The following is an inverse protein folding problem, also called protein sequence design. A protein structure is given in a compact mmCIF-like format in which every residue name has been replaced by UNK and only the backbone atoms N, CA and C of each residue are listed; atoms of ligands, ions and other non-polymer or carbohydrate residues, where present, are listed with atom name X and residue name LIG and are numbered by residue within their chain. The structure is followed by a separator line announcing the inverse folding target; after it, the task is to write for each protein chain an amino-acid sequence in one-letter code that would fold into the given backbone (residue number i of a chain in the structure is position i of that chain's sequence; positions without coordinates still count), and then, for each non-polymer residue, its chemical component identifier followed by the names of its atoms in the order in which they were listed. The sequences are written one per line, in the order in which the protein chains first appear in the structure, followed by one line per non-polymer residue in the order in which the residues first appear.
data_IF_339054412759
#
_entry.id   IF_339054412759
#
_cell.length_a   1.000
_cell.length_b   1.000
_cell.length_c   1.000
_cell.angle_alpha   90.00
_cell.angle_beta   90.00
_cell.angle_gamma   90.00
#
_symmetry.space_group_name_H-M   'P 1'
#
loop_
_entity.id
_entity.type
_entity.pdbx_description
1 polymer ?
#
# COMPACT_ATOMS: atom_id res chain seq x y z
N UNK A 1 0.71 4.33 15.64
CA UNK A 1 0.80 2.33 16.60
C UNK A 1 0.06 2.06 17.35
N UNK A 2 -0.07 0.85 17.67
CA UNK A 2 -1.09 0.83 18.40
C UNK A 2 -0.41 1.50 20.18
N UNK A 3 0.40 0.99 20.18
CA UNK A 3 1.20 1.80 21.31
C UNK A 3 1.11 3.14 21.34
N UNK A 4 0.15 3.62 20.51
CA UNK A 4 -0.51 4.81 20.63
C UNK A 4 -1.71 5.57 21.31
N UNK A 5 -2.42 4.32 21.38
CA UNK A 5 -3.75 4.37 21.30
C UNK A 5 -4.49 3.11 22.09
N UNK A 6 -2.86 2.07 22.56
CA UNK A 6 -3.43 1.58 24.19
C UNK A 6 -2.80 1.61 24.77
N UNK A 7 -3.25 1.43 26.51
CA UNK A 7 -2.64 1.37 27.58
C UNK A 7 -2.11 -0.11 27.29
N UNK A 8 -0.63 -0.40 27.13
CA UNK A 8 0.33 -1.21 27.02
C UNK A 8 1.30 -1.35 27.85
N UNK A 9 1.84 -1.76 29.36
CA UNK A 9 2.20 -1.81 30.36
C UNK A 9 3.33 -2.90 29.88
N UNK A 10 3.14 -3.99 29.71
CA UNK A 10 4.36 -5.04 29.27
C UNK A 10 5.19 -4.66 28.05
N UNK A 11 4.62 -4.13 26.78
CA UNK A 11 5.60 -3.79 25.86
C UNK A 11 6.36 -2.07 26.19
N UNK A 12 5.66 -1.36 26.79
CA UNK A 12 6.00 -0.19 27.40
C UNK A 12 7.27 -0.06 28.42
N UNK A 13 6.92 -1.05 29.21
CA UNK A 13 8.06 -1.53 30.07
C UNK A 13 9.64 -2.34 29.14
N UNK A 14 9.34 -3.40 27.87
CA UNK A 14 10.00 -3.41 27.30
C UNK A 14 10.67 -2.66 26.49
N UNK A 15 10.44 -1.38 26.18
CA UNK A 15 11.02 -0.23 25.38
C UNK A 15 11.80 0.72 26.14
N UNK A 16 10.77 1.02 27.36
CA UNK A 16 11.79 1.66 28.55
C UNK A 16 12.92 1.11 29.08
N UNK A 17 12.67 -0.40 28.96
CA UNK A 17 14.48 -1.49 29.15
C UNK A 17 14.94 -1.54 28.12
N UNK A 18 14.94 -0.91 26.69
CA UNK A 18 15.63 -1.37 25.60
C UNK A 18 15.79 -0.23 24.60
N UNK A 19 15.87 -0.34 23.12
CA UNK A 19 16.31 0.34 22.37
C UNK A 19 14.81 0.07 21.24
N UNK A 20 14.12 1.06 20.92
CA UNK A 20 13.14 0.96 20.34
C UNK A 20 13.54 1.53 18.91
N UNK A 21 12.53 1.64 17.40
CA UNK A 21 12.94 2.49 16.06
C UNK A 21 11.81 3.04 16.23
N UNK A 22 11.65 4.78 16.15
CA UNK A 22 10.78 5.34 15.76
C UNK A 22 10.14 5.18 14.41
N UNK A 23 10.56 4.81 13.47
CA UNK A 23 10.08 3.84 12.17
C UNK A 23 10.61 3.26 11.90
N UNK A 24 10.17 1.44 12.27
CA UNK A 24 10.22 0.49 11.93
C UNK A 24 9.30 0.21 10.58
N UNK A 25 9.85 -0.59 8.96
CA UNK A 25 9.39 -0.76 7.91
C UNK A 25 9.88 -2.80 8.05
N UNK A 26 8.34 -2.70 7.43
CA UNK A 26 8.86 -4.44 7.03
C UNK A 26 8.53 -4.44 5.08
N UNK A 27 9.13 -5.55 4.70
CA UNK A 27 8.52 -6.40 3.57
C UNK A 27 6.95 -5.99 2.86
N UNK A 28 6.65 -5.78 1.62
CA UNK A 28 5.55 -5.99 1.64
C UNK A 28 4.70 -6.66 1.61
N UNK A 29 3.60 -6.72 2.50
CA UNK A 29 2.92 -8.06 3.35
C UNK A 29 2.13 -8.63 2.04
N UNK A 30 2.69 -9.21 1.42
CA UNK A 30 1.94 -10.10 0.75
C UNK A 30 1.70 -11.60 0.79
N UNK A 31 0.97 -12.28 0.90
CA UNK A 31 0.82 -13.78 0.67
C UNK A 31 0.42 -14.71 -1.01
N UNK A 32 2.16 -14.60 -1.03
CA UNK A 32 2.16 -15.44 -3.13
C UNK A 32 2.30 -16.78 -2.28
N UNK A 33 1.31 -16.91 -1.58
CA UNK A 33 1.02 -18.92 -1.33
C UNK A 33 0.68 -19.26 -2.21
N UNK A 34 0.74 -19.65 -3.67
CA UNK A 34 0.49 -20.11 -4.86
C UNK A 34 1.89 -19.11 -5.54
N UNK A 35 2.25 -20.18 -6.93
CA UNK A 35 3.60 -20.49 -7.65
C UNK A 35 4.75 -20.65 -6.82
N UNK A 36 5.88 -20.18 -7.34
CA UNK A 36 6.63 -21.05 -6.49
C UNK A 36 7.52 -20.29 -5.27
N UNK A 37 6.68 -19.62 -4.58
CA UNK A 37 7.02 -19.11 -3.16
C UNK A 37 6.20 -20.01 -2.33
N UNK A 38 4.65 -20.48 -2.91
CA UNK A 38 3.89 -21.20 -2.36
C UNK A 38 3.78 -22.47 -2.32
N UNK A 39 4.86 -23.00 -3.08
CA UNK A 39 5.60 -24.39 -3.28
C UNK A 39 6.49 -24.79 -1.89
N UNK A 40 7.30 -24.12 -1.20
CA UNK A 40 7.73 -23.78 -0.01
C UNK A 40 7.51 -23.67 1.27
N UNK A 41 6.63 -22.16 0.92
CA UNK A 41 6.38 -20.94 2.04
C UNK A 41 5.03 -20.69 1.92
N UNK A 42 4.44 -20.84 3.36
CA UNK A 42 2.73 -20.81 3.80
C UNK A 42 2.47 -19.80 4.36
N UNK A 43 3.23 -18.81 5.05
CA UNK A 43 2.57 -17.43 5.26
C UNK A 43 3.31 -16.32 4.08
N UNK A 44 3.14 -14.92 4.85
CA UNK A 44 3.36 -14.00 4.76
C UNK A 44 4.90 -13.75 4.00
N UNK A 45 5.16 -12.98 2.92
CA UNK A 45 6.95 -12.11 2.78
C UNK A 45 7.57 -11.92 3.90
N UNK A 46 6.59 -11.14 4.83
CA UNK A 46 8.01 -10.32 6.07
C UNK A 46 8.17 -11.63 6.76
N UNK A 47 7.17 -12.63 7.34
CA UNK A 47 7.56 -13.82 8.23
C UNK A 47 8.67 -14.15 7.71
N UNK A 48 9.00 -14.77 6.69
CA UNK A 48 10.45 -15.31 6.02
C UNK A 48 11.61 -14.67 5.54
N UNK A 49 11.40 -13.21 5.38
CA UNK A 49 12.25 -11.89 5.02
C UNK A 49 12.72 -11.58 6.47
N UNK A 50 12.27 -11.84 7.53
CA UNK A 50 12.39 -11.51 8.98
C UNK A 50 13.11 -12.43 9.64
N UNK A 51 12.93 -14.12 8.99
CA UNK A 51 13.70 -14.86 10.10
C UNK A 51 14.97 -15.35 9.13
N UNK A 52 15.32 -14.90 7.83
CA UNK A 52 15.95 -15.15 6.78
C UNK A 52 16.91 -14.32 7.21
N UNK A 53 16.75 -12.56 7.34
CA UNK A 53 17.67 -11.89 7.32
C UNK A 53 17.92 -10.91 5.84
N UNK A 54 16.62 -11.59 5.01
CA UNK A 54 17.54 -11.06 3.72
C UNK A 54 15.83 -10.77 3.03
N UNK A 55 15.82 -9.64 1.65
CA UNK A 55 14.72 -9.81 0.99
C UNK A 55 14.81 -10.81 -0.12
N UNK A 56 16.29 -11.18 -0.44
CA UNK A 56 16.55 -12.53 -1.81
C UNK A 56 16.69 -13.72 -0.87
N UNK A 57 15.24 -14.17 -0.78
CA UNK A 57 14.80 -15.76 -0.58
C UNK A 57 14.96 -16.93 -1.70
N UNK A 58 15.24 -17.99 -0.99
CA UNK A 58 15.37 -18.58 -1.76
C UNK A 58 14.13 -19.80 -1.51
N UNK A 59 13.40 -20.80 -2.58
CA UNK A 59 13.21 -21.95 -2.72
C UNK A 59 12.82 -22.33 -1.69
N UNK A 60 14.13 -23.45 -1.09
CA UNK A 60 14.19 -24.03 0.27
C UNK A 60 15.15 -22.90 1.27
N UNK A 61 14.49 -22.12 1.81
CA UNK A 61 15.29 -20.73 2.69
C UNK A 61 15.90 -21.63 4.07
N UNK A 62 17.17 -20.94 3.93
CA UNK A 62 18.12 -21.48 4.58
C UNK A 62 17.83 -20.47 6.37
N UNK A 63 17.36 -20.60 6.96
CA UNK A 63 17.31 -19.71 8.22
C UNK A 63 18.09 -19.72 9.80
N UNK A 64 18.19 -18.64 10.37
CA UNK A 64 19.26 -17.97 11.17
C UNK A 64 19.63 -19.28 12.18
N UNK A 65 18.29 -20.12 12.28
CA UNK A 65 17.58 -21.10 13.53
C UNK A 65 19.23 -22.29 13.05
N UNK A 66 19.12 -22.32 11.37
CA UNK A 66 20.00 -23.55 10.94
C UNK A 66 21.27 -23.29 11.49
N UNK A 67 21.79 -22.21 11.75
CA UNK A 67 23.25 -21.65 12.21
C UNK A 67 23.56 -21.97 13.25
N UNK A 68 22.36 -21.99 14.64
CA UNK A 68 22.64 -21.81 15.49
C UNK A 68 23.65 -23.58 15.69
N UNK A 69 24.40 -23.32 16.91
CA UNK A 69 25.30 -24.60 17.43
C UNK A 69 23.88 -25.66 17.66
N UNK A 70 24.47 -26.93 16.93
CA UNK A 70 23.96 -28.38 16.98
C UNK A 70 23.47 -28.83 18.47
N UNK A 71 24.13 -28.09 19.74
CA UNK A 71 23.57 -28.38 20.77
C UNK A 71 22.38 -27.31 21.70
N UNK A 72 21.78 -26.27 20.63
CA UNK A 72 21.37 -25.03 21.06
C UNK A 72 19.65 -25.37 20.66
N UNK A 73 19.13 -26.04 21.94
CA UNK A 73 17.72 -26.26 21.38
C UNK A 73 17.12 -25.00 21.07
N UNK A 74 16.07 -25.08 20.19
CA UNK A 74 15.68 -23.89 19.98
C UNK A 74 13.56 -24.40 19.18
N UNK A 75 13.36 -23.29 19.60
CA UNK A 75 11.61 -23.46 19.51
C UNK A 75 10.61 -22.23 18.82
N UNK A 76 9.56 -22.75 17.67
CA UNK A 76 8.52 -21.73 17.07
C UNK A 76 7.28 -22.08 17.99
N UNK A 77 6.68 -21.43 17.72
CA UNK A 77 5.37 -21.24 18.08
C UNK A 77 4.53 -20.24 17.69
N UNK A 78 3.66 -20.38 17.00
CA UNK A 78 2.74 -19.47 15.94
C UNK A 78 1.00 -19.85 16.08
N UNK A 79 0.44 -19.19 16.50
CA UNK A 79 -1.29 -19.27 16.34
C UNK A 79 -2.03 -19.47 15.26
N UNK A 80 -1.16 -19.89 14.31
CA UNK A 80 -1.67 -20.15 12.78
C UNK A 80 -0.93 -21.32 12.41
N UNK A 81 -2.09 -22.16 11.92
CA UNK A 81 -0.98 -23.35 10.55
C UNK A 81 -0.05 -22.44 9.38
N UNK A 82 -0.65 -21.39 8.99
CA UNK A 82 0.19 -20.21 8.16
C UNK A 82 1.98 -20.79 7.94
N UNK A 83 2.03 -20.93 9.76
CA UNK A 83 3.25 -20.76 9.74
C UNK A 83 4.33 -21.56 9.72
N UNK A 84 4.07 -22.78 9.66
CA UNK A 84 4.53 -24.29 9.58
C UNK A 84 5.51 -24.33 8.57
N UNK A 85 5.56 -23.33 7.24
CA UNK A 85 6.46 -23.59 6.75
C UNK A 85 8.47 -22.99 7.04
N UNK A 86 8.10 -22.64 8.63
CA UNK A 86 9.22 -21.88 9.35
C UNK A 86 9.91 -22.86 10.39
N UNK A 87 9.01 -23.91 10.48
CA UNK A 87 9.06 -24.99 11.49
C UNK A 87 10.56 -26.06 11.18
N UNK A 88 10.73 -26.54 10.14
CA UNK A 88 11.82 -27.01 9.58
C UNK A 88 12.96 -26.63 10.34
N UNK A 89 14.09 -27.44 11.00
CA UNK A 89 14.77 -26.82 11.94
C UNK A 89 14.64 -26.65 13.28
N UNK A 90 13.21 -26.55 13.80
CA UNK A 90 13.29 -26.31 15.20
C UNK A 90 13.07 -27.74 15.96
N UNK A 91 13.43 -27.56 17.21
CA UNK A 91 13.32 -28.85 18.21
C UNK A 91 11.93 -29.20 18.64
N UNK A 92 11.47 -27.97 19.24
CA UNK A 92 10.03 -27.65 19.59
C UNK A 92 9.06 -26.73 18.33
N UNK A 93 8.04 -27.01 17.99
CA UNK A 93 7.31 -26.12 17.03
C UNK A 93 5.76 -26.65 17.51
N UNK A 94 4.84 -25.16 17.50
CA UNK A 94 3.52 -25.25 17.31
C UNK A 94 3.59 -23.86 16.42
N UNK A 95 2.21 -24.62 15.17
CA UNK A 95 2.12 -23.86 14.40
C UNK A 95 0.52 -24.38 13.93
N UNK A 96 -0.27 -24.07 14.78
CA UNK A 96 -1.78 -23.91 14.62
C UNK A 96 -2.63 -23.29 15.53
N UNK A 97 -3.98 -23.23 15.00
CA UNK A 97 -4.70 -21.78 15.18
C UNK A 97 -5.32 -22.28 16.50
N UNK A 98 -4.67 -21.65 17.31
CA UNK A 98 -4.88 -21.36 18.96
C UNK A 98 -4.67 -19.92 19.49
N UNK A 99 -5.40 -19.87 20.28
CA UNK A 99 -5.18 -18.66 21.10
C UNK A 99 -3.66 -18.37 21.28
N UNK A 100 -3.67 -16.97 21.71
CA UNK A 100 -2.25 -16.46 22.62
C UNK A 100 -2.00 -17.33 23.45
N UNK A 101 -2.91 -17.52 24.44
CA UNK A 101 -2.66 -17.87 25.86
C UNK A 101 -1.65 -19.33 25.39
N UNK A 102 -2.18 -19.82 24.76
CA UNK A 102 -2.01 -21.52 24.38
C UNK A 102 -0.51 -21.51 23.29
N UNK A 103 -0.22 -20.58 22.83
CA UNK A 103 1.30 -20.42 22.30
C UNK A 103 2.04 -19.90 23.61
N UNK A 104 1.42 -18.69 24.17
CA UNK A 104 2.23 -18.66 25.89
C UNK A 104 2.81 -19.96 26.42
N UNK A 105 1.68 -20.76 27.24
CA UNK A 105 1.75 -21.77 27.84
C UNK A 105 2.43 -23.03 27.36
N UNK A 106 2.51 -23.46 25.88
CA UNK A 106 3.15 -24.19 25.25
C UNK A 106 4.80 -23.88 25.33
N UNK A 107 5.34 -22.38 25.03
CA UNK A 107 6.63 -21.73 25.19
C UNK A 107 7.12 -22.23 26.44
N UNK A 108 6.15 -21.49 27.18
CA UNK A 108 6.50 -21.84 28.76
C UNK A 108 6.77 -23.35 29.71
N UNK A 109 5.97 -24.20 28.71
CA UNK A 109 5.77 -25.51 29.36
C UNK A 109 6.79 -26.06 28.74
N UNK A 110 7.87 -25.53 27.42
CA UNK A 110 9.07 -26.46 26.89
C UNK A 110 10.06 -25.77 27.49
N UNK A 111 10.26 -24.69 28.04
CA UNK A 111 11.25 -23.79 28.92
C UNK A 111 11.48 -24.51 30.21
N UNK A 112 9.99 -24.89 30.75
CA UNK A 112 10.52 -25.52 31.94
C UNK A 112 10.69 -27.11 31.79
N UNK A 113 10.77 -27.78 31.13
CA UNK A 113 10.91 -28.73 30.69
C UNK A 113 12.43 -29.23 30.03
N UNK A 114 13.10 -28.31 29.45
CA UNK A 114 14.09 -28.10 28.84
C UNK A 114 15.33 -27.49 29.69
N UNK A 115 14.85 -26.31 30.32
CA UNK A 115 15.79 -25.82 31.42
C UNK A 115 16.05 -25.00 30.72
N UNK A 116 17.01 -24.72 29.35
CA UNK A 116 17.47 -23.64 28.63
C UNK A 116 17.41 -24.09 27.02
N UNK A 117 15.81 -23.15 26.63
CA UNK A 117 16.08 -22.95 25.26
C UNK A 117 16.79 -21.62 24.63
N UNK A 118 17.58 -22.25 23.80
CA UNK A 118 18.76 -20.78 23.49
C UNK A 118 17.89 -19.33 22.39
N UNK A 119 17.55 -20.89 21.76
CA UNK A 119 16.54 -18.98 20.34
C UNK A 119 14.86 -19.96 20.19
N UNK A 120 14.25 -18.52 20.71
CA UNK A 120 12.80 -19.12 20.62
C UNK A 120 12.37 -17.91 19.33
N UNK A 121 11.23 -18.48 18.34
CA UNK A 121 10.48 -17.66 17.96
C UNK A 121 9.07 -17.55 18.42
N UNK A 122 8.14 -16.56 19.08
CA UNK A 122 7.00 -16.74 18.82
C UNK A 122 5.82 -15.73 18.41
N UNK A 123 5.09 -16.14 17.92
CA UNK A 123 4.03 -15.55 16.99
C UNK A 123 2.42 -15.38 17.71
N UNK A 124 2.23 -14.43 18.28
CA UNK A 124 0.38 -14.33 18.16
C UNK A 124 -0.04 -14.06 17.29
N UNK A 125 -1.56 -14.33 17.22
CA UNK A 125 -1.75 -14.52 16.16
C UNK A 125 -3.56 -13.53 16.18
N UNK A 126 -4.08 -13.01 17.85
CA UNK A 126 -5.53 -13.43 17.80
C UNK A 126 -6.09 -11.72 17.09
N UNK A 127 -4.82 -10.44 16.79
CA UNK A 127 -4.71 -9.20 16.50
C UNK A 127 -4.75 -9.79 15.10
N UNK A 128 -4.27 -10.05 14.42
CA UNK A 128 -3.78 -10.55 13.08
C UNK A 128 -5.45 -11.01 12.55
N UNK A 129 -6.51 -11.95 13.05
CA UNK A 129 -7.58 -12.26 13.30
C UNK A 129 -8.38 -11.71 13.88
N UNK A 130 -8.58 -10.56 14.44
CA UNK A 130 -9.34 -9.72 14.84
C UNK A 130 -9.69 -8.40 13.86
N UNK A 131 -8.01 -8.40 13.21
CA UNK A 131 -8.15 -7.05 12.45
C UNK A 131 -8.76 -7.32 11.32
N UNK A 132 -8.54 -9.17 10.90
CA UNK A 132 -8.48 -9.53 9.30
C UNK A 132 -10.53 -9.62 9.30
N UNK A 133 -10.83 -10.64 9.90
CA UNK A 133 -12.13 -10.82 10.23
C UNK A 133 -13.28 -10.42 10.71
N UNK A 134 -13.06 -9.51 12.04
CA UNK A 134 -14.00 -8.83 12.72
C UNK A 134 -13.94 -7.15 12.18
N UNK A 135 -12.80 -6.98 11.94
CA UNK A 135 -12.62 -5.14 11.45
C UNK A 135 -12.44 -5.29 9.83
N UNK A 136 -12.03 -5.73 9.38
CA UNK A 136 -11.64 -5.35 7.92
C UNK A 136 -12.57 -5.98 7.15
N UNK A 137 -12.86 -7.16 7.15
CA UNK A 137 -14.27 -7.92 6.49
C UNK A 137 -15.49 -7.41 7.24
N UNK A 138 -15.47 -6.57 7.94
CA UNK A 138 -16.70 -6.02 8.54
C UNK A 138 -17.98 -5.90 7.54
N UNK A 139 -18.90 -6.17 7.38
CA UNK A 139 -20.48 -5.45 6.29
C UNK A 139 -21.24 -4.73 7.14
N UNK A 140 -21.05 -5.17 8.55
CA UNK A 140 -22.13 -4.68 9.30
C UNK A 140 -21.93 -3.39 9.65
N UNK A 141 -22.75 -2.04 10.04
CA UNK A 141 -22.70 -0.53 10.24
C UNK A 141 -22.06 -0.85 11.75
N UNK A 142 -20.51 -0.77 11.68
CA UNK A 142 -20.23 -0.69 13.61
C UNK A 142 -19.04 -0.13 13.19
N UNK A 143 -18.71 0.41 14.36
CA UNK A 143 -17.48 1.83 14.54
C UNK A 143 -15.73 1.17 13.92
N UNK A 144 -15.90 -0.24 14.06
CA UNK A 144 -14.84 -0.92 14.03
C UNK A 144 -15.00 -1.89 12.82
N UNK A 145 -15.85 -1.65 12.07
CA UNK A 145 -16.10 -1.71 10.35
C UNK A 145 -14.67 -1.13 9.66
N UNK A 146 -13.36 -1.55 8.92
CA UNK A 146 -12.49 -1.00 8.66
C UNK A 146 -11.90 0.15 9.43
N UNK A 147 -11.93 0.16 10.87
CA UNK A 147 -11.23 0.92 11.64
C UNK A 147 -10.73 0.00 13.12
N UNK A 148 -9.78 -0.61 12.71
CA UNK A 148 -9.27 -1.25 14.12
C UNK A 148 -9.16 -0.53 15.29
N UNK A 149 -8.77 0.66 15.00
CA UNK A 149 -8.53 1.95 15.89
C UNK A 149 -9.68 2.12 16.66
N UNK A 150 -11.03 2.10 16.49
CA UNK A 150 -12.53 2.61 16.70
C UNK A 150 -12.76 2.08 18.14
N UNK A 151 -13.52 2.54 18.48
CA UNK A 151 -14.20 2.43 20.40
C UNK A 151 -14.42 0.95 20.02
N UNK A 152 -14.15 0.39 21.48
CA UNK A 152 -14.68 -1.35 21.26
C UNK A 152 -14.33 -2.10 20.67
N UNK A 153 -13.29 -1.67 19.55
CA UNK A 153 -12.80 -2.88 17.85
C UNK A 153 -12.17 -3.92 19.24
N UNK A 154 -12.60 -5.06 18.68
CA UNK A 154 -12.03 -6.19 18.80
C UNK A 154 -10.67 -6.48 18.76
N UNK A 155 -10.12 -5.76 17.80
CA UNK A 155 -8.78 -5.54 17.39
C UNK A 155 -8.32 -5.12 18.85
N UNK A 156 -8.85 -4.42 19.24
CA UNK A 156 -7.87 -3.22 20.29
C UNK A 156 -8.19 -4.39 21.60
N UNK A 157 -9.47 -5.10 21.67
CA UNK A 157 -9.42 -6.19 22.78
C UNK A 157 -8.57 -6.95 22.36
N UNK A 158 -7.57 -7.47 21.41
CA UNK A 158 -6.78 -8.90 20.99
C UNK A 158 -5.11 -7.54 21.66
N UNK A 159 -5.24 -6.90 21.24
CA UNK A 159 -3.81 -6.15 21.42
C UNK A 159 -3.63 -6.23 22.72
N UNK A 160 -4.60 -5.80 23.55
CA UNK A 160 -4.63 -5.73 25.18
C UNK A 160 -4.07 -7.37 25.65
N UNK A 161 -5.12 -8.37 24.70
CA UNK A 161 -4.57 -9.37 25.71
C UNK A 161 -3.41 -9.82 25.28
N UNK A 162 -2.90 -9.74 23.94
CA UNK A 162 -1.45 -10.24 23.41
C UNK A 162 -0.19 -9.09 24.46
N UNK A 163 -0.56 -7.95 24.71
CA UNK A 163 0.26 -7.54 25.91
C UNK A 163 0.59 -8.38 26.72
N UNK A 164 -0.91 -8.41 27.62
CA UNK A 164 -1.00 -9.50 28.83
C UNK A 164 0.15 -11.06 28.41
N UNK A 165 -0.01 -11.35 27.85
CA UNK A 165 -0.12 -12.90 27.17
C UNK A 165 1.69 -12.41 27.38
N UNK A 166 2.21 -11.13 26.27
CA UNK A 166 3.34 -11.23 26.73
C UNK A 166 4.07 -10.75 28.16
N UNK A 167 3.34 -10.19 28.73
CA UNK A 167 3.58 -10.00 30.19
C UNK A 167 3.73 -11.41 30.97
N UNK A 168 2.88 -11.99 30.83
CA UNK A 168 3.03 -13.74 31.61
C UNK A 168 4.67 -14.16 30.90
N UNK A 169 4.96 -13.93 29.74
CA UNK A 169 6.46 -14.55 29.56
C UNK A 169 7.66 -13.65 30.53
N UNK A 170 7.35 -12.46 30.48
CA UNK A 170 8.14 -11.90 30.87
C UNK A 170 8.37 -12.16 32.04
N UNK A 171 7.14 -12.17 33.16
CA UNK A 171 7.40 -12.94 34.95
C UNK A 171 7.84 -14.20 34.82
N UNK A 172 8.21 -14.70 33.82
CA UNK A 172 8.32 -16.31 33.93
C UNK A 172 10.25 -15.77 33.81
N UNK A 173 10.23 -15.35 32.69
CA UNK A 173 11.84 -14.92 32.40
C UNK A 173 12.25 -14.47 34.05
N UNK A 174 11.42 -13.49 34.41
CA UNK A 174 12.39 -12.75 36.08
C UNK A 174 12.04 -13.80 36.59
N UNK A 175 11.18 -14.60 36.85
CA UNK A 175 11.22 -15.66 37.75
C UNK A 175 12.23 -16.63 38.07
N UNK A 176 12.48 -16.76 36.65
CA UNK A 176 13.91 -17.45 36.45
C UNK A 176 15.20 -17.34 36.78
N UNK A 177 15.17 -15.79 37.10
CA UNK A 177 16.37 -15.10 36.96
C UNK A 177 16.90 -14.61 35.11
N UNK A 178 16.64 -14.63 34.33
CA UNK A 178 16.55 -15.10 32.72
C UNK A 178 16.13 -13.94 32.01
N UNK A 179 15.75 -12.66 32.89
CA UNK A 179 15.20 -11.49 31.88
C UNK A 179 16.24 -10.69 31.58
N UNK A 180 17.59 -10.15 32.55
CA UNK A 180 18.73 -9.40 32.30
C UNK A 180 19.68 -10.70 31.19
N UNK A 181 19.38 -11.80 31.14
CA UNK A 181 20.32 -12.12 30.16
C UNK A 181 19.88 -12.61 29.07
N UNK A 182 19.03 -12.64 28.99
CA UNK A 182 17.43 -13.16 27.30
C UNK A 182 17.34 -11.79 26.72
N UNK A 183 17.70 -11.47 25.11
CA UNK A 183 17.70 -10.83 24.35
C UNK A 183 16.44 -11.13 23.73
N UNK A 184 15.22 -10.13 23.82
CA UNK A 184 14.21 -9.91 23.25
C UNK A 184 14.09 -9.09 22.57
N UNK A 185 13.42 -9.66 20.79
CA UNK A 185 12.94 -8.58 20.27
C UNK A 185 11.62 -8.68 19.49
N UNK A 186 10.74 -7.39 20.01
CA UNK A 186 9.33 -7.36 19.31
C UNK A 186 9.18 -7.00 18.14
N UNK A 187 8.36 -7.33 17.41
CA UNK A 187 7.64 -6.85 16.13
C UNK A 187 6.28 -7.49 16.05
N UNK A 188 5.75 -6.83 14.87
CA UNK A 188 4.25 -6.87 14.82
C UNK A 188 4.62 -7.41 13.01
N UNK A 189 3.79 -8.22 12.65
CA UNK A 189 3.62 -8.72 10.99
C UNK A 189 3.19 -7.47 9.69
N UNK A 190 2.34 -6.66 10.12
CA UNK A 190 1.89 -5.32 10.05
C UNK A 190 0.53 -5.44 10.08
N UNK A 191 -0.09 -4.14 9.89
CA UNK A 191 -1.60 -3.96 10.16
C UNK A 191 -2.23 -2.95 9.61
N UNK A 192 -2.86 -2.40 8.34
CA UNK A 192 -3.68 -1.52 8.33
C UNK A 192 -4.58 -0.88 9.13
N UNK A 193 -4.79 0.50 9.07
CA UNK A 193 -6.24 0.76 9.86
C UNK A 193 -7.37 0.09 8.97
N UNK A 194 -7.69 -0.08 8.21
CA UNK A 194 -8.80 -0.94 7.63
C UNK A 194 -8.66 -2.35 7.86
N UNK A 195 -8.00 -2.37 8.67
CA UNK A 195 -7.92 -4.35 8.68
C UNK A 195 -6.98 -4.85 7.98
N UNK A 196 -6.13 -5.79 9.13
CA UNK A 196 -5.06 -6.84 8.26
C UNK A 196 -4.49 -6.57 7.13
N UNK A 197 -2.85 -6.79 6.72
CA UNK A 197 -1.73 -5.91 6.15
C UNK A 197 -2.11 -5.97 4.85
N UNK A 198 -2.88 -5.48 4.39
CA UNK A 198 -3.79 -4.69 3.12
C UNK A 198 -2.56 -4.62 2.12
N UNK A 199 -2.14 -4.89 1.44
CA UNK A 199 -0.50 -4.50 0.31
C UNK A 199 -0.22 -3.48 -0.46
N UNK A 200 -1.35 -2.71 -0.18
CA UNK A 200 -1.15 -1.10 -1.33
C UNK A 200 -1.17 -0.72 -0.20
N UNK A 201 -1.35 -0.63 0.70
CA UNK A 201 -2.27 0.52 2.40
C UNK A 201 -0.44 0.38 2.62
N UNK A 202 0.10 1.57 3.02
CA UNK A 202 1.48 1.44 3.50
C UNK A 202 1.27 2.15 5.23
N UNK A 203 -0.20 1.88 6.10
CA UNK A 203 0.18 1.82 7.23
C UNK A 203 0.50 -0.48 7.26
N UNK A 204 -0.09 -0.89 6.55
CA UNK A 204 0.38 -2.37 6.23
C UNK A 204 1.67 -2.49 6.93
N UNK A 205 2.48 -1.80 5.71
CA UNK A 205 4.43 -2.42 5.94
C UNK A 205 5.09 -1.59 7.29
N UNK A 206 4.20 -0.72 8.05
CA UNK A 206 4.66 -0.34 9.53
C UNK A 206 4.63 -1.41 10.67
N UNK A 207 5.95 -1.22 11.23
CA UNK A 207 5.64 -2.33 12.48
C UNK A 207 6.98 -1.75 13.44
N UNK A 208 6.72 -2.31 14.81
CA UNK A 208 6.88 -1.51 15.64
C UNK A 208 8.26 -2.86 16.05
N UNK A 209 9.49 -1.76 16.47
CA UNK A 209 11.05 -3.01 16.33
C UNK A 209 10.92 -2.65 17.63
N UNK A 210 11.50 -3.30 18.81
CA UNK A 210 12.07 -2.53 19.90
C UNK A 210 13.12 -4.14 20.32
N UNK A 211 14.42 -3.79 20.89
CA UNK A 211 15.07 -4.69 21.25
C UNK A 211 15.80 -4.66 22.67
N UNK A 212 15.10 -5.39 23.59
CA UNK A 212 15.78 -5.43 24.78
C UNK A 212 16.52 -6.71 25.12
N UNK A 213 17.44 -6.08 26.19
CA UNK A 213 18.32 -7.40 27.05
C UNK A 213 20.24 -7.09 27.04
N UNK A 214 20.59 -8.17 26.82
CA UNK A 214 22.04 -7.64 27.60
C UNK A 214 22.81 -6.90 26.32
N UNK A 215 23.83 -6.36 26.75
CA UNK A 215 24.38 -4.92 25.61
C UNK A 215 23.45 -4.41 24.86
N UNK A 216 22.43 -3.96 25.36
CA UNK A 216 21.38 -3.16 24.37
C UNK A 216 21.38 -1.82 25.47
N UNK A 217 21.34 -0.90 24.43
CA UNK A 217 21.03 0.73 25.01
C UNK A 217 19.50 0.58 25.66
N UNK A 218 18.95 1.22 26.88
CA UNK A 218 18.12 1.37 27.98
C UNK A 218 17.37 3.02 27.44
N UNK A 219 16.25 2.91 27.07
CA UNK A 219 15.81 4.15 26.73
C UNK A 219 16.17 4.92 25.63
N UNK A 220 16.41 3.98 24.60
CA UNK A 220 17.15 4.50 23.45
C UNK A 220 16.21 4.39 22.05
N UNK A 221 16.68 5.25 21.36
CA UNK A 221 15.46 5.82 20.15
C UNK A 221 16.41 5.40 18.95
N UNK A 222 16.08 4.65 17.62
CA UNK A 222 17.09 4.71 16.63
C UNK A 222 15.47 4.95 15.76
N UNK A 223 15.94 6.08 14.60
CA UNK A 223 15.57 6.66 14.02
C UNK A 223 14.64 5.57 12.75
N UNK A 224 15.27 4.84 12.34
CA UNK A 224 14.88 3.62 11.33
C UNK A 224 15.53 2.48 11.30
N UNK A 225 14.51 1.31 11.02
CA UNK A 225 15.06 -0.11 10.46
C UNK A 225 14.39 -0.75 9.72
N UNK A 226 14.63 -1.43 9.24
CA UNK A 226 13.82 -3.04 8.52
C UNK A 226 13.51 -3.96 9.12
N UNK A 227 12.73 -4.86 8.75
CA UNK A 227 12.63 -6.26 9.32
C UNK A 227 13.75 -7.17 9.16
N UNK A 228 14.62 -6.83 7.71
CA UNK A 228 15.42 -7.53 7.25
C UNK A 228 17.05 -7.48 7.96
N UNK A 229 17.05 -6.53 8.76
CA UNK A 229 17.81 -5.46 9.60
C UNK A 229 18.05 -6.61 10.73
N UNK A 230 17.40 -7.38 11.48
CA UNK A 230 16.59 -8.09 13.08
C UNK A 230 17.58 -8.98 12.93
N UNK A 231 17.72 -9.97 11.87
CA UNK A 231 18.45 -10.99 12.17
C UNK A 231 20.15 -11.34 12.26
N UNK A 232 20.86 -10.32 11.27
CA UNK A 232 22.07 -9.73 11.07
C UNK A 232 21.91 -9.03 12.10
N UNK A 233 21.66 -8.19 13.31
CA UNK A 233 21.60 -7.99 13.99
C UNK A 233 22.03 -9.11 15.32
N UNK A 234 20.87 -9.30 15.56
CA UNK A 234 21.17 -10.71 16.24
C UNK A 234 22.25 -11.87 15.96
N UNK A 235 22.62 -11.34 14.82
CA UNK A 235 23.70 -12.68 14.46
C UNK A 235 25.46 -12.08 15.14
N UNK A 236 25.21 -10.71 14.83
CA UNK A 236 26.38 -9.67 15.10
C UNK A 236 26.32 -10.21 16.73
N UNK A 237 25.54 -9.58 17.43
CA UNK A 237 25.37 -9.97 19.11
C UNK A 237 25.72 -10.84 19.31
N UNK A 238 25.17 -12.27 18.90
CA UNK A 238 25.73 -13.72 19.36
C UNK A 238 26.98 -13.82 18.98
N UNK A 239 27.66 -12.83 17.98
CA UNK A 239 28.55 -13.47 17.04
C UNK A 239 28.98 -14.81 16.80
N UNK A 240 27.89 -14.77 15.65
CA UNK A 240 27.57 -16.16 14.62
C UNK A 240 27.32 -15.55 13.22
N UNK A 241 28.13 -16.46 12.77
CA UNK A 241 28.36 -16.48 11.42
C UNK A 241 27.06 -16.69 10.36
N UNK A 242 26.41 -15.84 10.15
CA UNK A 242 25.24 -16.50 9.32
C UNK A 242 25.66 -17.00 7.62
N UNK A 243 25.46 -17.80 7.59
CA UNK A 243 25.09 -18.63 5.84
C UNK A 243 24.58 -17.74 4.58
N UNK A 244 23.85 -17.76 5.14
CA UNK A 244 22.41 -16.70 3.90
C UNK A 244 22.64 -15.29 4.05
N UNK A 245 23.89 -15.18 3.75
CA UNK A 245 24.51 -13.59 3.06
C UNK A 245 24.36 -13.51 1.26
N UNK A 246 23.38 -13.09 1.27
CA UNK A 246 23.46 -12.32 -0.18
C UNK A 246 23.49 -10.79 -0.03
N UNK A 247 23.19 -10.39 -1.71
CA UNK A 247 23.05 -8.79 -1.97
C UNK A 247 21.33 -8.21 -1.61
N UNK A 248 20.84 -9.16 -1.03
CA UNK A 248 19.14 -8.99 -0.31
C UNK A 248 19.17 -8.81 1.35
N UNK A 249 20.46 -9.22 1.89
CA UNK A 249 20.69 -8.70 3.57
C UNK A 249 20.54 -7.78 4.48
N UNK A 250 19.92 -7.70 4.99
CA UNK A 250 19.67 -6.55 6.05
C UNK A 250 21.31 -6.06 6.49
N UNK A 251 21.20 -4.61 7.20
CA UNK A 251 22.33 -4.09 7.68
C UNK A 251 22.07 -4.35 8.86
N UNK A 252 23.59 -4.68 10.01
CA UNK A 252 23.68 -4.74 11.28
C UNK A 252 23.62 -3.31 12.26
N UNK A 253 22.35 -3.11 12.68
CA UNK A 253 21.82 -2.21 13.69
C UNK A 253 23.05 -2.16 14.68
N UNK A 254 24.25 -1.73 14.58
CA UNK A 254 25.32 -1.53 15.81
C UNK A 254 24.88 -0.74 16.67
N UNK A 255 24.34 0.54 16.21
CA UNK A 255 24.08 1.88 16.89
C UNK A 255 23.28 1.02 18.52
N UNK A 256 22.54 0.25 18.27
CA UNK A 256 21.42 -0.24 19.56
C UNK A 256 22.56 -0.68 20.47
N UNK A 257 23.54 -0.82 20.33
CA UNK A 257 24.87 -1.79 21.75
C UNK A 257 25.35 -0.08 22.43
N UNK A 258 25.27 -0.85 24.26
CA UNK A 258 26.04 -0.06 24.76
C UNK A 258 27.17 0.71 24.44
N UNK A 259 28.12 0.22 23.63
CA UNK A 259 29.59 0.06 23.46
C UNK A 259 29.69 0.92 22.03
N UNK A 260 28.71 0.97 21.21
CA UNK A 260 28.78 2.35 20.20
C UNK A 260 28.22 3.28 20.24
N UNK A 261 28.26 4.03 18.83
CA UNK A 261 28.65 5.18 19.37
C UNK A 261 26.75 5.87 18.99
N UNK A 262 25.77 6.62 19.06
CA UNK A 262 25.00 7.12 19.42
C UNK A 262 24.56 6.91 17.32
N UNK A 263 25.86 7.64 16.41
CA UNK A 263 25.61 7.58 15.42
C UNK A 263 27.12 6.72 14.85
N UNK A 264 27.01 5.39 13.82
CA UNK A 264 28.26 5.49 13.03
C UNK A 264 27.63 6.50 11.89
N UNK A 265 28.34 6.81 10.90
CA UNK A 265 28.07 8.00 10.23
C UNK A 265 27.23 7.40 8.78
N UNK A 266 26.38 6.85 8.65
CA UNK A 266 25.57 6.49 6.82
C UNK A 266 24.13 6.40 7.32
N UNK A 267 23.79 7.38 6.48
CA UNK A 267 21.78 6.86 7.05
C UNK A 267 21.53 5.64 6.28
N UNK A 268 20.25 5.55 6.49
CA UNK A 268 19.82 4.12 6.75
C UNK A 268 19.91 3.92 4.90
N UNK A 269 19.69 2.62 4.13
CA UNK A 269 19.69 2.56 2.53
C UNK A 269 18.14 3.04 2.47
N UNK A 270 17.31 2.15 3.31
CA UNK A 270 16.04 1.96 3.66
C UNK A 270 15.33 1.50 2.06
N UNK A 271 16.18 0.47 1.53
CA UNK A 271 15.77 -0.54 0.65
C UNK A 271 14.52 -1.32 0.76
N UNK A 272 14.09 -1.54 2.04
CA UNK A 272 12.75 -2.28 1.59
C UNK A 272 11.63 -1.38 1.77
N UNK A 273 11.76 0.05 2.34
CA UNK A 273 10.67 0.90 2.11
C UNK A 273 10.93 1.49 0.60
N UNK A 274 11.93 1.51 0.19
CA UNK A 274 11.63 1.94 -1.33
C UNK A 274 11.56 0.94 -2.59
N UNK A 275 11.86 0.16 -2.03
CA UNK A 275 11.28 -1.08 -2.86
C UNK A 275 9.17 -1.33 -2.95
N UNK A 276 9.07 -1.89 -1.32
CA UNK A 276 7.55 -1.66 -1.49
C UNK A 276 7.25 -0.26 -2.06
N UNK A 277 7.12 1.03 -1.73
CA UNK A 277 6.79 2.26 -2.82
C UNK A 277 7.06 2.10 -4.43
N UNK A 278 8.25 1.30 -5.02
CA UNK A 278 8.16 0.86 -6.35
C UNK A 278 6.97 -0.26 -6.75
N UNK A 279 6.32 -1.38 -5.80
CA UNK A 279 5.80 -2.47 -6.08
C UNK A 279 4.70 -2.08 -6.14
N UNK A 280 4.17 -0.75 -5.23
CA UNK A 280 2.99 -0.12 -4.97
C UNK A 280 2.63 0.62 -6.04
N UNK A 281 3.85 1.62 -7.05
CA UNK A 281 3.63 2.16 -7.71
C UNK A 281 3.41 1.53 -9.09
N UNK A 282 3.97 0.28 -9.13
CA UNK A 282 4.04 -0.18 -10.74
C UNK A 282 2.95 -1.31 -10.46
N UNK A 283 2.69 -1.43 -9.36
CA UNK A 283 0.64 -2.22 -9.29
C UNK A 283 -0.27 -1.24 -10.04
N UNK A 284 -0.36 -0.21 -9.89
CA UNK A 284 -1.29 1.28 -10.21
C UNK A 284 -0.63 1.35 -11.77
N UNK A 285 0.12 1.68 -11.84
CA UNK A 285 0.77 2.06 -13.58
C UNK A 285 0.24 0.54 -14.25
N UNK A 286 0.82 -0.13 -13.58
CA UNK A 286 0.74 -1.86 -14.50
C UNK A 286 -1.08 -2.30 -14.65
N UNK A 287 -1.65 -1.82 -14.12
CA UNK A 287 -3.42 -1.89 -14.33
C UNK A 287 -3.89 -1.03 -15.10
N UNK A 288 -3.13 -0.23 -15.10
CA UNK A 288 -3.69 1.53 -15.95
C UNK A 288 -2.98 0.74 -17.47
N UNK A 289 -1.97 0.47 -17.89
CA UNK A 289 -1.31 0.23 -18.74
C UNK A 289 -2.53 -0.88 -19.37
N UNK A 290 -2.20 -2.63 -18.47
CA UNK A 290 -3.20 -3.30 -18.87
C UNK A 290 -4.61 -2.99 -19.58
N UNK A 291 -5.26 -2.11 -18.91
CA UNK A 291 -6.56 -1.43 -19.25
C UNK A 291 -6.44 -1.34 -20.47
N UNK A 292 -5.36 -0.62 -21.09
CA UNK A 292 -5.31 0.73 -22.72
C UNK A 292 -4.43 -0.22 -23.47
N UNK A 293 -3.79 -1.34 -22.85
CA UNK A 293 -3.12 -2.10 -23.81
C UNK A 293 -4.44 -3.42 -24.37
N UNK A 294 -5.69 -3.34 -24.48
CA UNK A 294 -6.93 -3.85 -24.71
C UNK A 294 -7.09 -3.44 -26.02
N UNK A 295 -7.25 -2.24 -26.42
CA UNK A 295 -7.43 -1.06 -27.70
C UNK A 295 -5.83 -0.41 -28.22
N UNK A 296 -5.02 -0.50 -27.95
CA UNK A 296 -3.67 0.44 -27.92
C UNK A 296 -2.70 -0.63 -28.25
N UNK A 297 -2.13 -1.25 -29.60
CA UNK A 297 -1.11 -2.02 -29.73
C UNK A 297 0.37 -1.76 -29.32
N UNK A 298 0.44 -0.29 -29.61
CA UNK A 298 1.74 0.22 -28.71
C UNK A 298 2.27 -0.18 -27.58
N UNK A 299 0.83 0.08 -26.41
CA UNK A 299 1.11 -0.27 -25.09
C UNK A 299 1.22 -1.58 -24.84
N UNK A 300 0.18 -2.66 -26.04
CA UNK A 300 0.46 -3.74 -25.42
C UNK A 300 1.83 -4.73 -25.84
N UNK A 301 2.72 -3.98 -26.86
CA UNK A 301 3.85 -4.00 -27.18
C UNK A 301 4.56 -3.91 -26.44
N UNK A 302 4.98 -2.90 -25.24
CA UNK A 302 5.18 -2.33 -24.23
C UNK A 302 5.38 -3.41 -23.47
N UNK A 303 4.36 -3.27 -23.05
CA UNK A 303 3.92 -4.39 -21.92
C UNK A 303 4.93 -6.05 -21.93
N UNK A 304 4.77 -6.21 -23.25
CA UNK A 304 5.29 -7.61 -23.63
C UNK A 304 6.74 -7.87 -23.46
N UNK A 305 7.23 -6.32 -23.99
CA UNK A 305 8.92 -6.07 -23.96
C UNK A 305 9.01 -6.15 -22.36
N UNK A 306 8.37 -5.56 -21.47
CA UNK A 306 8.85 -5.25 -20.23
C UNK A 306 8.36 -6.84 -19.20
N UNK A 307 7.49 -7.52 -19.47
CA UNK A 307 7.39 -8.74 -18.66
C UNK A 307 8.13 -9.94 -19.66
N UNK A 308 9.49 -10.24 -20.33
CA UNK A 308 9.39 -11.32 -20.66
C UNK A 308 11.17 -10.77 -20.95
N UNK A 309 12.09 -11.56 -19.78
CA UNK A 309 13.53 -11.74 -20.52
C UNK A 309 14.31 -11.81 -21.37
N UNK A 310 14.88 -10.56 -21.67
CA UNK A 310 16.27 -10.51 -23.10
C UNK A 310 14.78 -9.70 -24.43
N UNK A 311 13.45 -9.28 -23.72
CA UNK A 311 13.07 -7.98 -24.26
C UNK A 311 13.23 -6.85 -24.03
N UNK A 312 14.04 -6.91 -23.29
CA UNK A 312 14.31 -5.04 -22.21
C UNK A 312 15.31 -5.41 -21.75
N UNK A 313 16.15 -4.02 -21.63
CA UNK A 313 17.47 -3.82 -20.80
C UNK A 313 16.76 -4.12 -19.05
N UNK A 314 16.08 -4.25 -18.62
CA UNK A 314 15.66 -4.12 -17.11
C UNK A 314 14.29 -4.63 -17.19
N UNK A 315 14.01 -5.68 -16.01
CA UNK A 315 12.90 -6.28 -15.82
C UNK A 315 12.47 -5.94 -14.56
N UNK A 316 11.09 -5.87 -14.25
CA UNK A 316 10.29 -5.59 -12.51
C UNK A 316 10.35 -6.52 -12.03
N UNK A 317 11.20 -6.66 -10.78
CA UNK A 317 11.17 -7.75 -9.95
C UNK A 317 9.57 -7.07 -9.28
N UNK A 318 8.57 -7.70 -9.34
CA UNK A 318 7.25 -8.27 -8.83
C UNK A 318 7.19 -8.86 -7.57
N UNK A 319 6.27 -9.07 -6.64
CA UNK A 319 6.04 -9.81 -5.52
C UNK A 319 5.34 -11.28 -6.54
N UNK A 320 5.33 -11.58 -7.76
CA UNK A 320 4.62 -12.52 -7.75
C UNK A 320 6.30 -13.54 -8.16
N UNK A 321 7.22 -13.18 -8.49
CA UNK A 321 8.49 -13.44 -8.81
C UNK A 321 9.75 -13.18 -7.80
N UNK A 322 9.03 -13.45 -6.32
CA UNK A 322 10.16 -13.42 -5.40
C UNK A 322 11.58 -13.71 -5.32
N UNK A 323 11.56 -15.48 -5.86
CA UNK A 323 12.19 -16.08 -5.72
C UNK A 323 13.50 -16.20 -6.71
N UNK A 324 13.30 -14.85 -7.88
CA UNK A 324 13.83 -14.25 -8.31
C UNK A 324 14.40 -13.09 -8.26
N UNK A 325 14.45 -12.62 -7.57
CA UNK A 325 14.56 -11.28 -7.05
C UNK A 325 15.99 -11.25 -6.64
N UNK A 326 16.86 -12.18 -6.05
CA UNK A 326 18.15 -12.45 -5.86
C UNK A 326 19.26 -12.50 -7.09
N UNK A 327 18.30 -12.47 -8.70
CA UNK A 327 18.83 -12.12 -10.06
C UNK A 327 19.39 -10.45 -10.19
N UNK A 328 18.90 -9.86 -8.99
CA UNK A 328 18.90 -8.72 -8.96
C UNK A 328 20.39 -8.14 -8.66
N UNK A 329 21.18 -8.95 -7.81
CA UNK A 329 22.13 -9.28 -7.17
C UNK A 329 22.33 -8.57 -6.23
N UNK A 330 22.09 -6.89 -5.86
CA UNK A 330 21.98 -6.29 -5.02
C UNK A 330 20.28 -5.64 -4.85
N UNK A 331 19.85 -5.04 -3.46
CA UNK A 331 18.97 -4.26 -3.33
C UNK A 331 18.80 -2.89 -4.44
N UNK A 332 20.45 -2.12 -4.36
CA UNK A 332 20.41 -1.39 -4.83
C UNK A 332 19.97 -1.59 -6.67
N UNK A 333 20.71 -2.49 -7.44
CA UNK A 333 20.56 -2.95 -8.64
C UNK A 333 19.15 -3.09 -8.63
N UNK A 334 18.05 -3.72 -7.78
CA UNK A 334 16.53 -3.98 -8.06
C UNK A 334 15.82 -2.81 -8.16
N UNK A 335 16.20 -1.78 -6.98
CA UNK A 335 15.54 -0.49 -7.33
C UNK A 335 15.55 0.00 -8.54
N UNK A 336 17.14 0.00 -9.25
CA UNK A 336 17.64 0.75 -10.31
C UNK A 336 16.76 0.25 -11.87
N UNK A 337 16.55 -0.83 -11.62
CA UNK A 337 15.73 -2.23 -13.02
C UNK A 337 14.44 -1.75 -12.60
N UNK A 338 13.98 -2.12 -11.30
CA UNK A 338 12.67 -1.41 -10.69
C UNK A 338 12.04 0.02 -11.48
N UNK A 339 13.02 0.86 -11.05
CA UNK A 339 12.84 2.18 -11.40
C UNK A 339 12.61 2.58 -13.02
N UNK A 340 13.61 1.91 -13.63
CA UNK A 340 13.62 1.65 -14.80
C UNK A 340 12.40 1.49 -15.82
N UNK A 341 11.72 0.37 -15.33
CA UNK A 341 10.63 -0.31 -15.82
C UNK A 341 9.20 1.13 -15.20
N UNK A 342 9.55 1.29 -14.07
CA UNK A 342 8.28 2.44 -14.13
C UNK A 342 7.90 3.54 -14.43
N UNK A 343 9.37 4.53 -14.89
CA UNK A 343 9.75 5.54 -16.04
C UNK A 343 9.27 5.45 -17.27
N UNK A 344 9.74 4.05 -17.86
CA UNK A 344 9.01 3.36 -19.38
C UNK A 344 7.25 3.60 -19.03
N UNK A 345 6.68 2.91 -18.16
CA UNK A 345 5.26 2.75 -18.12
C UNK A 345 4.87 4.10 -17.53
N UNK A 346 5.03 4.49 -17.24
CA UNK A 346 4.63 6.35 -16.97
C UNK A 346 4.74 7.22 -18.14
N UNK A 347 6.11 7.11 -18.89
CA UNK A 347 6.89 7.86 -20.12
C UNK A 347 5.43 7.28 -20.75
N UNK A 348 5.15 6.42 -21.31
CA UNK A 348 4.11 5.75 -21.92
C UNK A 348 2.83 6.31 -21.91
N UNK A 349 2.06 6.15 -20.76
CA UNK A 349 1.10 6.68 -20.41
C UNK A 349 0.59 7.88 -20.63
N UNK A 350 1.72 8.47 -20.25
CA UNK A 350 1.55 10.35 -20.51
C UNK A 350 1.53 10.98 -21.74
N UNK A 351 2.04 9.89 -22.72
CA UNK A 351 1.94 10.25 -24.10
C UNK A 351 0.87 9.84 -24.53
N UNK A 352 0.32 9.24 -24.62
CA UNK A 352 -0.91 8.43 -24.17
C UNK A 352 -2.03 9.47 -24.16
N UNK A 353 -2.42 10.42 -22.93
CA UNK A 353 -3.17 10.84 -22.03
C UNK A 353 -3.08 12.34 -23.01
N UNK A 354 -1.72 12.94 -23.80
CA UNK A 354 -1.80 13.66 -24.58
C UNK A 354 -2.65 13.62 -25.96
N UNK A 355 -2.27 12.48 -26.37
CA UNK A 355 -2.71 12.00 -27.73
C UNK A 355 -4.54 11.85 -27.84
N UNK A 356 -4.71 11.20 -26.66
CA UNK A 356 -6.24 11.57 -26.49
C UNK A 356 -7.18 12.95 -26.00
N UNK A 357 -6.48 13.94 -25.90
CA UNK A 357 -6.64 15.54 -25.96
C UNK A 357 -6.43 15.96 -27.16
N UNK A 358 -6.21 14.97 -27.70
CA UNK A 358 -5.61 16.18 -29.18
C UNK A 358 -6.90 15.77 -30.56
N UNK A 359 -7.74 14.81 -29.65
CA UNK A 359 -9.35 14.47 -30.48
C UNK A 359 -10.10 15.34 -29.80
N UNK A 360 -10.56 15.66 -28.53
CA UNK A 360 -11.17 16.90 -27.93
C UNK A 360 -11.48 17.90 -28.51
N UNK A 361 -11.92 18.39 -28.58
CA UNK A 361 -12.74 19.80 -28.69
C UNK A 361 -13.88 20.34 -27.82
N UNK A 362 -13.47 21.74 -28.25
CA UNK A 362 -14.86 22.29 -27.07
C UNK A 362 -15.75 23.34 -28.31
N UNK A 363 -16.94 23.76 -27.82
CA UNK A 363 -16.98 24.67 -28.57
C UNK A 363 -17.87 25.94 -27.58
N UNK A 364 -17.01 27.51 -27.78
CA UNK A 364 -17.51 28.06 -27.61
C UNK A 364 -19.14 28.45 -27.59
N UNK A 365 -20.06 28.94 -27.14
CA UNK A 365 -21.26 29.82 -27.86
C UNK A 365 -21.91 30.98 -27.12
N UNK A 366 -22.04 32.06 -27.76
CA UNK A 366 -21.94 33.67 -27.35
C UNK A 366 -23.78 33.77 -28.14
N UNK A 367 -24.38 34.31 -27.22
CA UNK A 367 -25.56 34.77 -27.65
C UNK A 367 -25.96 36.07 -27.38
N UNK A 368 -25.94 37.39 -27.91
CA UNK A 368 -26.44 38.30 -27.93
C UNK A 368 -28.25 38.03 -27.40
N UNK A 369 -27.84 39.13 -25.68
CA UNK A 369 -29.55 39.14 -25.96
C UNK A 369 -30.33 40.52 -25.74
N UNK A 370 -31.30 40.40 -26.20
CA UNK A 370 -32.43 41.75 -26.18
C UNK A 370 -32.43 42.06 -24.92
N UNK A 371 -32.41 43.30 -24.64
CA UNK A 371 -32.66 43.54 -22.83
C UNK A 371 -34.30 43.70 -22.50
N UNK A 372 -35.54 43.67 -23.56
CA UNK A 372 -36.41 43.28 -22.91
C UNK A 372 -37.15 41.80 -22.97
N UNK A 373 -36.27 41.24 -23.47
CA UNK A 373 -36.54 39.73 -23.17
C UNK A 373 -35.76 38.40 -22.47
N UNK A 374 -34.36 39.75 -22.38
CA UNK A 374 -33.06 38.43 -21.54
C UNK A 374 -34.05 37.65 -20.22
N UNK A 375 -34.43 37.56 -19.68
CA UNK A 375 -35.06 36.93 -18.51
C UNK A 375 -35.95 35.60 -19.04
N UNK A 376 -36.68 35.70 -20.50
CA UNK A 376 -37.39 34.53 -21.20
C UNK A 376 -36.41 33.78 -21.36
N UNK A 377 -34.96 34.27 -22.13
CA UNK A 377 -33.92 33.76 -22.59
C UNK A 377 -33.62 32.36 -21.59
N UNK A 378 -33.08 33.27 -20.13
CA UNK A 378 -32.60 32.79 -19.28
C UNK A 378 -33.29 31.14 -18.72
N UNK A 379 -34.59 31.96 -18.48
CA UNK A 379 -35.22 31.01 -17.99
C UNK A 379 -35.62 29.93 -19.21
N UNK A 380 -35.99 29.64 -20.30
CA UNK A 380 -35.78 28.80 -21.28
C UNK A 380 -34.85 27.78 -21.63
N UNK A 381 -33.48 28.58 -21.42
CA UNK A 381 -32.14 27.84 -21.52
C UNK A 381 -32.13 27.03 -20.04
N UNK A 382 -31.95 27.54 -18.90
CA UNK A 382 -32.14 26.90 -17.64
C UNK A 382 -33.59 25.56 -17.61
N UNK A 383 -34.56 25.84 -18.18
CA UNK A 383 -35.55 25.02 -17.80
C UNK A 383 -35.93 23.85 -19.00
N UNK A 384 -35.36 24.49 -19.80
CA UNK A 384 -35.63 23.21 -21.62
C UNK A 384 -34.29 23.15 -22.36
N UNK A 385 -33.63 23.74 -22.86
CA UNK A 385 -32.69 23.84 -23.44
C UNK A 385 -31.54 22.66 -22.70
N UNK A 386 -30.79 23.15 -21.81
CA UNK A 386 -29.70 22.72 -20.71
C UNK A 386 -30.67 20.83 -20.31
N UNK A 387 -31.84 20.58 -20.17
CA UNK A 387 -32.16 19.52 -20.15
C UNK A 387 -32.21 18.73 -21.52
N UNK A 388 -32.54 19.28 -22.51
CA UNK A 388 -32.69 18.58 -23.92
C UNK A 388 -31.25 18.31 -24.84
N UNK A 389 -30.33 19.30 -24.48
CA UNK A 389 -29.02 19.45 -24.74
C UNK A 389 -28.38 18.04 -24.25
N UNK A 390 -28.39 18.07 -22.76
CA UNK A 390 -28.24 16.58 -21.99
C UNK A 390 -28.40 15.38 -22.37
N UNK A 391 -29.97 15.24 -23.03
CA UNK A 391 -30.26 13.54 -23.84
C UNK A 391 -29.72 13.52 -24.95
N UNK A 392 -28.41 14.57 -25.27
CA UNK A 392 -28.51 14.33 -26.87
C UNK A 392 -26.71 14.79 -26.93
N UNK A 393 -26.01 14.05 -25.56
CA UNK A 393 -25.04 13.95 -25.18
C UNK A 393 -24.00 15.14 -25.43
N UNK A 394 -24.87 16.39 -24.82
CA UNK A 394 -23.98 17.39 -24.73
C UNK A 394 -23.63 17.89 -23.18
N UNK A 395 -22.05 18.15 -23.60
CA UNK A 395 -21.22 18.22 -22.04
C UNK A 395 -21.19 19.78 -21.90
N UNK A 396 -22.00 20.45 -21.19
CA UNK A 396 -21.68 21.77 -20.46
C UNK A 396 -20.76 21.74 -19.69
N UNK A 397 -19.33 22.37 -19.85
CA UNK A 397 -18.69 22.74 -18.57
C UNK A 397 -18.97 24.04 -17.95
N UNK A 398 -19.40 24.67 -18.18
CA UNK A 398 -19.85 26.38 -17.61
C UNK A 398 -20.62 26.87 -18.68
N UNK A 399 -21.57 27.92 -17.46
CA UNK A 399 -22.21 29.12 -18.79
C UNK A 399 -22.33 30.53 -17.65
N UNK A 400 -22.12 31.52 -18.43
CA UNK A 400 -21.73 32.91 -17.88
C UNK A 400 -23.38 34.06 -18.67
N UNK A 401 -23.19 35.09 -17.81
CA UNK A 401 -23.81 36.26 -18.56
C UNK A 401 -22.48 37.41 -18.87
N UNK A 402 -22.40 37.70 -19.86
CA UNK A 402 -21.32 38.64 -20.07
C UNK A 402 -22.10 39.96 -20.74
N UNK A 403 -21.30 41.19 -20.70
CA UNK A 403 -21.64 42.10 -21.43
C UNK A 403 -20.70 42.61 -22.45
N UNK A 404 -21.01 43.10 -23.78
CA UNK A 404 -19.79 43.31 -25.04
C UNK A 404 -20.32 44.58 -25.74
N UNK A 405 -19.91 45.58 -25.89
CA UNK A 405 -19.85 46.77 -25.97
C UNK A 405 -21.36 47.26 -25.80
N UNK A 406 -21.70 47.31 -24.60
CA UNK A 406 -23.26 47.57 -24.00
C UNK A 406 -24.34 46.68 -23.83
N UNK A 407 -23.84 45.53 -25.13
CA UNK A 407 -25.14 44.70 -24.99
C UNK A 407 -25.06 43.30 -24.06
N UNK A 408 -25.84 43.07 -23.38
CA UNK A 408 -25.77 41.42 -22.46
C UNK A 408 -25.60 40.29 -23.55
N UNK A 409 -24.84 39.44 -23.33
CA UNK A 409 -24.53 38.03 -23.42
C UNK A 409 -25.06 37.44 -22.93
N UNK A 410 -25.21 35.85 -23.43
CA UNK A 410 -25.11 34.38 -22.70
C UNK A 410 -24.26 34.18 -23.77
N UNK A 411 -23.27 33.01 -22.79
CA UNK A 411 -21.87 32.69 -23.04
C UNK A 411 -22.08 30.64 -22.25
N UNK A 412 -21.88 30.19 -23.05
CA UNK A 412 -21.68 28.82 -22.63
C UNK A 412 -20.70 28.00 -23.44
N UNK A 413 -19.90 26.99 -22.56
CA UNK A 413 -19.03 26.38 -23.11
C UNK A 413 -19.31 24.69 -22.71
N UNK A 414 -19.17 24.17 -24.37
CA UNK A 414 -19.15 22.75 -24.65
C UNK A 414 -18.13 21.81 -24.49
N UNK A 415 -18.04 20.56 -24.05
CA UNK A 415 -17.06 19.65 -24.72
C UNK A 415 -17.70 18.59 -25.36
N UNK A 416 -16.98 18.13 -26.26
CA UNK A 416 -16.75 17.15 -27.16
C UNK A 416 -15.94 16.27 -27.37
N UNK A 417 -16.31 14.73 -27.46
CA UNK A 417 -15.29 14.06 -28.32
C UNK A 417 -14.21 14.31 -29.21
N UNK A 418 -15.04 15.03 -30.37
CA UNK A 418 -14.61 15.28 -32.05
C UNK A 418 -15.33 16.01 -32.51
N UNK A 419 -15.31 16.09 -33.43
CA UNK A 419 -15.94 17.02 -34.54
C UNK A 419 -17.19 16.22 -34.72
N UNK A 420 -17.38 15.12 -34.88
CA UNK A 420 -18.48 14.93 -35.65
C UNK A 420 -19.26 14.61 -34.46
N UNK A 421 -18.99 13.92 -33.17
CA UNK A 421 -19.86 13.80 -32.07
C UNK A 421 -20.50 15.54 -31.52
N UNK A 422 -20.28 16.36 -31.86
CA UNK A 422 -20.30 18.01 -32.40
C UNK A 422 -21.44 17.81 -33.18
N UNK A 423 -21.12 17.76 -34.71
CA UNK A 423 -22.01 17.85 -35.80
C UNK A 423 -23.60 17.13 -35.13
N UNK A 424 -23.19 15.67 -34.80
CA UNK A 424 -24.17 14.39 -34.84
C UNK A 424 -25.56 14.99 -33.36
N UNK A 425 -24.72 15.57 -32.13
CA UNK A 425 -25.03 16.00 -31.27
C UNK A 425 -26.21 17.21 -31.72
N UNK A 426 -25.43 18.30 -32.54
CA UNK A 426 -26.38 19.51 -32.90
C UNK A 426 -27.59 19.18 -33.72
N UNK A 427 -27.49 17.91 -35.05
CA UNK A 427 -28.56 17.79 -35.76
C UNK A 427 -29.60 16.93 -34.87
N UNK A 428 -29.42 16.45 -34.04
CA UNK A 428 -30.73 15.80 -33.01
C UNK A 428 -30.40 16.39 -32.09
N UNK A 429 -30.39 17.86 -31.47
CA UNK A 429 -30.52 18.63 -30.65
C UNK A 429 -31.86 19.71 -31.76
N UNK A 430 -31.24 19.95 -32.80
CA UNK A 430 -31.89 21.18 -33.81
C UNK A 430 -33.51 19.92 -34.52
N UNK A 431 -33.35 18.80 -34.32
CA UNK A 431 -34.45 17.91 -34.91
C UNK A 431 -35.79 17.53 -33.41
N UNK A 432 -35.09 17.58 -32.22
CA UNK A 432 -36.14 17.51 -31.32
C UNK A 432 -37.26 18.13 -31.15
N UNK A 433 -38.22 17.21 -30.86
CA UNK A 433 -39.85 17.46 -31.16
C UNK A 433 -40.35 18.73 -30.15
N UNK A 434 -39.61 18.19 -29.02
CA UNK A 434 -39.87 19.17 -27.66
C UNK A 434 -39.36 20.76 -27.41
N UNK A 435 -37.73 20.57 -28.46
CA UNK A 435 -36.89 21.28 -28.53
C UNK A 435 -37.97 22.75 -29.54
N UNK A 436 -38.32 22.28 -31.08
CA UNK A 436 -39.01 22.77 -31.58
C UNK A 436 -40.39 23.20 -31.20
N UNK A 437 -41.20 22.82 -30.54
CA UNK A 437 -42.37 23.38 -29.87
C UNK A 437 -42.22 24.36 -28.85
N UNK A 438 -41.01 24.02 -27.97
CA UNK A 438 -41.13 25.49 -27.04
C UNK A 438 -40.04 26.25 -27.70
N UNK A 439 -39.42 26.33 -28.39
CA UNK A 439 -38.39 27.77 -29.49
C UNK A 439 -39.77 28.21 -30.03
N UNK A 440 -40.90 27.59 -30.76
CA UNK A 440 -41.48 28.12 -31.30
C UNK A 440 -42.64 28.74 -30.19
N UNK A 441 -43.23 28.20 -29.76
CA UNK A 441 -44.03 28.88 -28.37
C UNK A 441 -43.39 30.33 -27.76
N UNK A 442 -41.84 29.95 -27.38
CA UNK A 442 -41.56 30.92 -26.34
C UNK A 442 -41.52 32.50 -27.97
N UNK A 443 -41.01 32.14 -28.89
CA UNK A 443 -40.84 32.90 -29.59
C UNK A 443 -41.99 33.89 -30.26
N UNK A 444 -43.04 33.12 -30.44
CA UNK A 444 -44.56 33.51 -30.68
C UNK A 444 -44.97 34.52 -29.80
N UNK A 445 -44.50 34.20 -28.62
CA UNK A 445 -45.04 34.78 -27.03
C UNK A 445 -43.89 36.20 -27.00
N UNK A 446 -42.95 35.93 -27.13
CA UNK A 446 -41.74 37.11 -26.63
C UNK A 446 -40.94 37.81 -27.72
N UNK A 447 -41.29 37.47 -28.85
CA UNK A 447 -40.41 37.39 -29.67
C UNK A 447 -39.24 37.05 -29.92
N UNK A 448 -38.05 37.13 -30.91
CA UNK A 448 -36.77 36.09 -30.73
C UNK A 448 -36.08 36.60 -29.53
N UNK A 449 -35.94 35.95 -28.99
CA UNK A 449 -35.05 35.59 -27.95
C UNK A 449 -33.48 35.79 -27.51
N UNK A 450 -33.31 35.79 -29.05
CA UNK A 450 -31.98 36.26 -29.49
C UNK A 450 -31.67 37.03 -30.13
N UNK A 451 -30.59 38.08 -29.93
CA UNK A 451 -30.30 39.13 -30.64
C UNK A 451 -29.38 38.70 -32.14
N UNK A 452 -28.98 39.91 -32.56
CA UNK A 452 -28.67 39.44 -34.14
C UNK A 452 -27.33 38.87 -34.24
N UNK A 453 -26.45 38.99 -33.18
CA UNK A 453 -25.21 38.45 -32.86
C UNK A 453 -25.19 37.12 -32.35
N UNK A 454 -24.78 36.05 -32.68
CA UNK A 454 -24.40 34.53 -32.34
C UNK A 454 -23.57 33.80 -33.07
N UNK A 455 -22.56 33.75 -32.05
CA UNK A 455 -21.11 33.40 -31.94
C UNK A 455 -21.05 31.61 -32.16
N UNK A 456 -20.75 31.11 -32.62
CA UNK A 456 -20.05 29.47 -32.79
C UNK A 456 -18.59 29.15 -32.98
N UNK A 457 -17.82 29.14 -32.31
CA UNK A 457 -16.39 28.86 -32.42
C UNK A 457 -15.74 27.38 -31.75
N UNK A 458 -15.60 27.09 -32.56
CA UNK A 458 -14.48 25.36 -32.08
C UNK A 458 -13.40 25.94 -31.39
N UNK A 459 -12.68 25.32 -30.59
CA UNK A 459 -11.81 25.83 -29.60
C UNK A 459 -10.99 24.34 -29.31
N UNK A 460 -9.63 24.51 -30.09
CA UNK A 460 -8.79 23.46 -29.53
C UNK A 460 -7.30 23.44 -28.42
N UNK A 461 -7.84 22.48 -27.31
CA UNK A 461 -7.05 22.55 -26.35
C UNK A 461 -5.48 22.87 -26.49
N UNK A 462 -4.71 23.70 -26.18
CA UNK A 462 -3.31 23.88 -26.47
C UNK A 462 -3.01 23.25 -25.23
N UNK A 463 -1.22 23.03 -25.53
CA UNK A 463 -0.11 22.23 -24.71
C UNK A 463 0.78 22.61 -23.46
N UNK A 464 -0.33 23.93 -22.93
CA UNK A 464 0.40 24.72 -22.09
C UNK A 464 -0.70 25.71 -21.66
#
# INVERSE_FOLDING_TARGET
MAFEKYDLPNLQALKEGGTSVEKGIMTLPVHPTIWPYGAYHTTSLPNITTLAGTMFIDEKQHFFHHDLPEQYITLHAGGSNAYRSMNPGFDYSLADGVPDRSIIDFTIGAFDKEGDIQFSRIHLQETGYAGRIESGKQQSDVPWAKNIFAEDSPYGKAVINADKEIGRLFDYLKGKGKWDSTLIVFMGDGQAIAGWHLYMSEDSWLTPVIFHGPRIKKDYIIPYAENIDVIPTIAWLWNIQMKNTNGGTGRVLKEIAVHQPARPDTEHPQWTEKINRQLKEYNLLKAKADILSAHDPAMNLLLMELMHEGLSEHQFYNYDRIIEWKKAGTLEQMYNSNQWVINELKKKLKSMETNTNSKEIYQIRIYELNDHNKEQFLIRFKDHASRIMKRHGFDILNMWEANHNGKPEFVYMLKWKDEEALRVGWEKFFSDEEWIEIRDRTNNTYGSLVGERKEDRILRSTNF
#
